data_IF_576831312421
#
_entry.id   IF_576831312421
#
_cell.length_a   1.000
_cell.length_b   1.000
_cell.length_c   1.000
_cell.angle_alpha   90.00
_cell.angle_beta   90.00
_cell.angle_gamma   90.00
#
_symmetry.space_group_name_H-M   'P 1'
#
loop_
_entity.id
_entity.type
_entity.pdbx_description
1 polymer ?
#
# COMPACT_ATOMS: atom_id res chain seq x y z
N UNK A 1 14.22 0.94 -1.94
CA UNK A 1 12.94 1.98 -2.68
C UNK A 1 11.77 2.06 -1.56
N UNK A 2 10.97 3.44 -1.32
CA UNK A 2 10.57 3.92 -0.56
C UNK A 2 8.74 3.18 -1.00
N UNK A 3 7.69 2.65 0.05
CA UNK A 3 6.11 2.74 -0.58
C UNK A 3 6.14 2.94 -1.61
N UNK A 4 6.28 4.57 -1.75
CA UNK A 4 5.90 4.92 -2.92
C UNK A 4 6.51 4.31 -4.53
N UNK A 5 7.78 4.34 -4.81
CA UNK A 5 8.44 3.77 -5.84
C UNK A 5 8.34 2.38 -5.83
N UNK A 6 7.61 1.31 -4.69
CA UNK A 6 7.52 -0.12 -4.85
C UNK A 6 6.13 -0.07 -5.57
N UNK A 7 5.26 1.06 -4.91
CA UNK A 7 4.12 0.84 -5.98
C UNK A 7 3.94 1.16 -7.42
N UNK A 8 4.68 2.37 -7.87
CA UNK A 8 4.65 2.82 -8.99
C UNK A 8 5.35 1.75 -9.79
N UNK A 9 6.64 0.92 -9.36
CA UNK A 9 6.94 0.16 -10.03
C UNK A 9 6.38 -0.90 -10.19
N UNK A 10 5.67 -1.75 -8.82
CA UNK A 10 4.65 -2.73 -9.38
C UNK A 10 2.90 -2.17 -10.84
N UNK A 11 3.06 -0.36 -10.93
CA UNK A 11 2.23 0.03 -11.91
C UNK A 11 2.56 0.14 -13.51
N UNK A 12 3.82 0.32 -13.45
CA UNK A 12 4.26 0.61 -14.48
C UNK A 12 5.26 -0.68 -15.06
N UNK A 13 5.97 -1.90 -14.23
CA UNK A 13 6.44 -3.25 -14.47
C UNK A 13 5.52 -3.74 -16.09
N UNK A 14 4.33 -3.84 -15.52
CA UNK A 14 3.21 -4.37 -16.98
C UNK A 14 3.65 -3.75 -17.95
N UNK A 15 3.95 -2.23 -17.97
CA UNK A 15 3.86 -1.58 -19.36
C UNK A 15 5.23 -1.78 -20.18
N UNK A 16 6.33 -1.90 -18.99
CA UNK A 16 7.47 -1.68 -19.68
C UNK A 16 8.16 -3.03 -20.12
N UNK A 17 7.84 -4.17 -19.83
CA UNK A 17 8.31 -5.42 -19.75
C UNK A 17 7.16 -6.72 -20.27
N UNK A 18 5.73 -6.33 -20.77
CA UNK A 18 4.60 -6.72 -20.94
C UNK A 18 4.90 -7.62 -22.36
N UNK A 19 5.30 -6.76 -23.45
CA UNK A 19 5.18 -7.14 -24.41
C UNK A 19 6.21 -8.32 -24.54
N UNK A 20 7.38 -8.87 -23.76
CA UNK A 20 8.60 -9.38 -23.67
C UNK A 20 8.17 -10.84 -22.71
N UNK A 21 7.16 -10.89 -22.19
CA UNK A 21 6.60 -12.33 -21.38
C UNK A 21 5.91 -12.90 -22.11
N UNK A 22 6.10 -13.95 -22.26
CA UNK A 22 5.27 -15.20 -22.94
C UNK A 22 4.04 -15.28 -22.52
N UNK A 23 3.21 -15.81 -23.23
CA UNK A 23 1.33 -15.59 -23.07
C UNK A 23 1.36 -16.97 -21.88
N UNK A 24 1.85 -17.72 -21.66
CA UNK A 24 1.99 -19.19 -20.96
C UNK A 24 3.22 -18.78 -19.58
N UNK A 25 3.27 -17.89 -19.23
CA UNK A 25 4.16 -17.74 -18.27
C UNK A 25 3.10 -17.44 -16.40
N UNK A 26 3.37 -18.19 -15.56
CA UNK A 26 2.58 -18.93 -14.54
C UNK A 26 2.75 -17.72 -13.55
N UNK A 27 4.19 -16.89 -13.56
CA UNK A 27 4.55 -16.16 -12.76
C UNK A 27 3.76 -14.48 -12.73
N UNK A 28 3.93 -14.28 -14.41
CA UNK A 28 3.17 -13.52 -15.24
C UNK A 28 1.59 -13.21 -14.65
N UNK A 29 1.28 -14.54 -14.67
CA UNK A 29 -0.74 -14.69 -14.47
C UNK A 29 -0.52 -14.13 -12.92
N UNK A 30 0.20 -14.59 -12.44
CA UNK A 30 0.17 -14.64 -11.02
C UNK A 30 0.78 -12.95 -10.25
N UNK A 31 1.48 -12.88 -11.42
CA UNK A 31 1.91 -11.17 -11.32
C UNK A 31 0.39 -9.62 -11.58
N UNK A 32 -0.35 -10.61 -12.41
CA UNK A 32 -1.51 -9.98 -13.18
C UNK A 32 -2.26 -10.18 -11.72
N UNK A 33 -2.85 -11.62 -11.31
CA UNK A 33 -3.67 -10.89 -10.51
C UNK A 33 -3.22 -10.50 -8.86
N UNK A 34 -2.29 -10.48 -8.52
CA UNK A 34 -1.19 -9.68 -7.61
C UNK A 34 -1.80 -7.76 -7.81
N UNK A 35 -1.75 -7.64 -9.38
CA UNK A 35 -2.34 -6.44 -10.12
C UNK A 35 -3.62 -5.79 -9.66
N UNK A 36 -4.72 -6.68 -10.06
CA UNK A 36 -6.43 -6.84 -9.98
C UNK A 36 -6.28 -6.65 -8.54
N UNK A 37 -5.87 -7.23 -7.32
CA UNK A 37 -5.98 -7.25 -5.87
C UNK A 37 -5.39 -5.77 -5.63
N UNK A 38 -4.02 -5.64 -6.38
CA UNK A 38 -3.85 -4.01 -5.63
C UNK A 38 -5.10 -2.98 -6.07
N UNK A 39 -5.21 -3.15 -7.37
CA UNK A 39 -5.97 -1.75 -8.00
C UNK A 39 -7.36 -1.95 -6.76
N UNK A 40 -8.15 -3.00 -6.31
CA UNK A 40 -9.35 -2.80 -5.17
C UNK A 40 -8.63 -2.32 -3.89
N UNK A 41 -7.30 -2.44 -3.13
CA UNK A 41 -7.03 -2.46 -2.59
C UNK A 41 -6.57 -1.03 -2.35
N UNK A 42 -6.28 -0.21 -3.11
CA UNK A 42 -6.05 1.11 -3.52
C UNK A 42 -6.58 2.17 -3.91
N UNK A 43 -8.37 1.56 -3.94
CA UNK A 43 -9.30 2.14 -4.37
C UNK A 43 -9.83 3.15 -3.24
N UNK A 44 -10.26 4.25 -2.97
CA UNK A 44 -10.88 5.03 -1.93
C UNK A 44 -12.09 5.32 -2.13
N UNK A 45 -12.62 4.48 -2.80
CA UNK A 45 -14.60 4.40 -2.80
C UNK A 45 -14.77 3.11 -2.75
N UNK A 46 -15.85 2.80 -1.95
CA UNK A 46 -16.19 1.29 -1.25
C UNK A 46 -17.41 0.88 -2.09
N UNK A 47 -17.39 0.01 -3.00
CA UNK A 47 -18.95 -0.46 -3.25
C UNK A 47 -19.40 -1.64 -2.00
N UNK A 48 -20.60 -1.76 -2.04
CA UNK A 48 -21.01 -3.19 -1.94
C UNK A 48 -20.69 -4.60 -1.57
N UNK A 49 -20.17 -4.33 -3.34
CA UNK A 49 -19.67 -5.93 -3.64
C UNK A 49 -18.33 -5.87 -3.56
N UNK A 50 -17.39 -4.77 -2.86
CA UNK A 50 -15.99 -5.03 -3.38
C UNK A 50 -15.44 -5.60 -2.07
N UNK A 51 -16.08 -5.71 -1.02
CA UNK A 51 -15.50 -6.84 -0.04
C UNK A 51 -15.39 -8.36 -0.30
N UNK A 52 -16.77 -8.77 -1.05
CA UNK A 52 -16.92 -10.00 -1.98
C UNK A 52 -15.68 -10.30 -2.59
N UNK A 53 -15.71 -9.44 -4.10
CA UNK A 53 -15.04 -9.64 -5.19
C UNK A 53 -13.58 -9.40 -4.48
N UNK A 54 -13.00 -9.05 -3.00
CA UNK A 54 -11.38 -8.96 -2.86
C UNK A 54 -11.54 -10.42 -2.06
N UNK A 55 -12.38 -10.92 -1.53
CA UNK A 55 -12.72 -12.20 -1.20
C UNK A 55 -12.50 -13.08 -1.92
N UNK A 56 -12.88 -13.72 -3.05
CA UNK A 56 -12.63 -14.35 -4.13
C UNK A 56 -11.52 -14.22 -5.04
N UNK A 57 -10.95 -12.98 -4.91
CA UNK A 57 -9.46 -12.76 -5.07
C UNK A 57 -8.37 -12.97 -4.87
N UNK A 58 -8.62 -12.59 -3.35
CA UNK A 58 -7.40 -12.90 -2.43
C UNK A 58 -7.69 -14.74 -2.44
N UNK A 59 -8.74 -15.48 -2.68
CA UNK A 59 -7.91 -17.28 -2.69
C UNK A 59 -7.94 -17.26 -3.84
N UNK A 60 -8.05 -16.75 -4.96
CA UNK A 60 -7.66 -17.39 -6.39
C UNK A 60 -6.02 -16.86 -6.05
N UNK A 61 -5.80 -15.91 -6.11
CA UNK A 61 -4.11 -15.29 -5.58
C UNK A 61 -3.11 -16.22 -4.54
N UNK A 62 -3.97 -16.69 -3.63
CA UNK A 62 -3.17 -16.94 -2.62
C UNK A 62 -3.22 -18.74 -3.18
N UNK A 63 -4.21 -19.48 -3.82
CA UNK A 63 -3.97 -20.29 -4.18
C UNK A 63 -2.77 -20.72 -5.57
N UNK A 64 -2.94 -20.07 -6.44
CA UNK A 64 -1.89 -19.57 -7.29
C UNK A 64 -0.57 -19.31 -7.02
N UNK A 65 -0.73 -18.43 -5.58
CA UNK A 65 1.14 -18.33 -5.31
C UNK A 65 1.58 -19.99 -4.82
N UNK A 66 1.02 -20.26 -4.11
CA UNK A 66 1.25 -21.08 -3.36
C UNK A 66 1.31 -22.88 -5.09
N UNK A 67 0.81 -22.51 -5.60
CA UNK A 67 0.85 -23.34 -7.15
C UNK A 67 2.19 -23.37 -7.74
N UNK A 68 2.77 -21.63 -7.72
CA UNK A 68 3.53 -21.65 -8.65
C UNK A 68 4.60 -21.63 -7.97
N UNK A 69 4.46 -20.99 -6.70
CA UNK A 69 5.86 -21.05 -6.04
C UNK A 69 6.44 -22.24 -5.18
N UNK A 70 5.35 -23.02 -5.03
CA UNK A 70 5.76 -24.61 -4.21
C UNK A 70 6.12 -24.10 -2.60
N UNK A 71 5.94 -22.86 -2.14
CA UNK A 71 6.38 -22.45 -1.22
C UNK A 71 4.83 -22.12 -0.01
N UNK A 72 5.37 -21.82 1.18
CA UNK A 72 3.99 -21.39 1.88
C UNK A 72 3.60 -19.85 2.10
N UNK A 73 2.41 -19.53 2.43
CA UNK A 73 2.06 -18.01 2.02
C UNK A 73 2.82 -17.20 3.02
N UNK A 74 4.03 -16.30 2.43
CA UNK A 74 4.33 -15.25 3.37
C UNK A 74 3.15 -14.67 4.11
N UNK A 75 3.33 -13.88 5.11
CA UNK A 75 2.93 -13.29 6.40
C UNK A 75 2.46 -12.03 5.75
N UNK A 76 2.67 -11.63 4.50
CA UNK A 76 1.65 -10.27 3.94
C UNK A 76 0.65 -10.92 3.39
N UNK A 77 0.44 -11.89 2.35
CA UNK A 77 -0.42 -12.87 1.84
C UNK A 77 -1.57 -12.89 2.85
N UNK A 78 -0.75 -13.89 3.57
CA UNK A 78 -2.16 -14.29 5.09
C UNK A 78 -2.69 -13.33 5.29
N UNK A 79 -2.28 -11.96 5.64
CA UNK A 79 -2.94 -11.04 6.22
C UNK A 79 -4.02 -10.34 5.01
N UNK A 80 -4.04 -10.58 4.07
CA UNK A 80 -4.60 -9.91 3.01
C UNK A 80 -6.35 -11.01 3.48
N UNK A 81 -6.11 -12.00 3.82
CA UNK A 81 -7.62 -12.64 3.84
C UNK A 81 -8.27 -11.73 5.34
N UNK A 82 -7.99 -11.04 5.86
CA UNK A 82 -8.86 -10.33 6.61
C UNK A 82 -8.87 -8.52 6.28
N UNK A 83 -8.81 -8.71 4.89
CA UNK A 83 -8.73 -7.30 4.63
C UNK A 83 -10.23 -6.69 3.79
N UNK A 84 -10.99 -8.38 3.29
CA UNK A 84 -12.70 -7.82 3.03
C UNK A 84 -13.43 -7.74 4.38
N UNK A 85 -12.95 -7.95 5.67
CA UNK A 85 -13.99 -7.90 7.17
C UNK A 85 -13.51 -6.56 7.43
N UNK A 86 -12.21 -6.10 7.37
CA UNK A 86 -11.61 -4.75 7.37
C UNK A 86 -12.04 -3.99 6.89
N UNK A 87 -12.33 -3.84 5.62
CA UNK A 87 -12.92 -2.82 4.58
C UNK A 87 -14.25 -2.64 4.95
N UNK A 88 -15.31 -4.03 5.65
CA UNK A 88 -16.62 -4.15 6.07
C UNK A 88 -17.20 -3.10 7.06
N UNK A 89 -15.49 -2.97 7.85
CA UNK A 89 -16.01 -2.40 8.87
C UNK A 89 -15.65 -0.61 9.42
N UNK A 90 -14.22 -0.71 8.47
CA UNK A 90 -13.31 1.01 8.84
C UNK A 90 -13.48 1.58 7.30
N UNK A 91 -14.20 1.09 6.07
CA UNK A 91 -14.17 1.38 4.43
C UNK A 91 -12.98 1.05 3.94
N UNK A 92 -12.44 1.96 2.87
CA UNK A 92 -11.15 1.32 2.00
C UNK A 92 -9.83 1.65 3.08
N UNK A 93 -9.16 0.08 2.60
CA UNK A 93 -8.07 0.03 2.85
C UNK A 93 -6.58 1.13 2.46
N UNK A 94 -7.15 1.47 1.56
CA UNK A 94 -6.41 2.63 0.99
C UNK A 94 -6.10 3.85 1.75
N UNK A 95 -7.51 4.17 2.61
CA UNK A 95 -7.50 5.29 3.37
C UNK A 95 -6.72 4.99 5.36
N UNK A 96 -6.56 4.03 5.27
CA UNK A 96 -5.78 3.50 6.64
C UNK A 96 -4.52 3.50 6.82
N UNK A 97 -3.81 3.85 5.13
CA UNK A 97 -2.48 3.40 4.67
C UNK A 97 -1.60 4.31 5.94
N UNK A 98 -0.45 3.49 6.01
CA UNK A 98 0.71 4.59 7.10
C UNK A 98 1.81 5.05 6.23
N UNK A 99 1.86 4.84 5.15
CA UNK A 99 2.94 5.32 4.05
C UNK A 99 2.78 6.82 3.75
N UNK A 100 1.88 7.97 3.91
CA UNK A 100 2.02 8.99 4.51
C UNK A 100 2.43 9.42 5.70
N UNK A 101 2.45 8.89 6.69
CA UNK A 101 2.85 9.03 8.32
C UNK A 101 4.40 8.62 7.67
N UNK A 102 4.82 7.69 7.32
CA UNK A 102 6.09 7.41 7.30
C UNK A 102 7.06 8.49 6.42
N UNK A 103 6.30 8.70 5.02
CA UNK A 103 7.18 10.04 4.22
C UNK A 103 7.47 11.08 5.06
N UNK A 104 6.45 11.05 6.15
CA UNK A 104 6.81 13.22 7.02
C UNK A 104 7.22 12.31 8.04
N UNK A 105 7.61 10.81 8.40
CA UNK A 105 8.63 11.04 9.45
C UNK A 105 10.31 11.73 9.11
N UNK A 106 10.44 11.22 8.18
CA UNK A 106 11.99 11.75 7.35
C UNK A 106 12.29 12.83 7.61
N UNK A 107 11.23 13.73 7.24
CA UNK A 107 11.32 15.42 7.12
C UNK A 107 11.15 15.90 8.57
N UNK A 108 10.82 14.74 9.89
CA UNK A 108 10.69 15.78 11.11
C UNK A 108 11.62 14.99 11.68
N UNK A 109 12.75 14.05 11.43
CA UNK A 109 13.70 13.23 11.62
C UNK A 109 14.85 14.85 11.13
N UNK A 110 15.16 15.12 10.04
CA UNK A 110 16.01 15.83 9.67
C UNK A 110 16.93 17.09 10.69
N UNK A 111 15.77 17.87 11.22
CA UNK A 111 16.20 18.73 12.04
C UNK A 111 16.93 18.47 13.37
N UNK A 112 16.48 16.87 13.67
CA UNK A 112 17.02 16.29 15.10
C UNK A 112 18.04 15.94 14.69
N UNK A 113 18.49 15.62 13.47
CA UNK A 113 20.30 14.91 13.14
C UNK A 113 21.28 16.52 12.96
N UNK A 114 20.61 17.21 12.83
CA UNK A 114 21.27 18.42 13.09
C UNK A 114 21.12 19.31 13.85
N UNK A 115 20.76 19.34 15.16
CA UNK A 115 20.43 19.61 16.27
C UNK A 115 20.80 18.91 17.40
N UNK A 116 21.70 18.33 17.84
CA UNK A 116 21.54 16.84 19.00
C UNK A 116 20.94 17.57 20.51
N UNK A 117 20.79 18.83 20.56
CA UNK A 117 20.48 19.66 22.00
C UNK A 117 18.51 19.19 21.56
N UNK A 118 18.05 18.45 22.55
CA UNK A 118 16.79 18.48 23.00
C UNK A 118 15.75 19.66 23.07
N UNK A 119 16.21 20.72 23.68
CA UNK A 119 16.21 21.88 23.61
C UNK A 119 15.54 23.01 22.42
N UNK A 120 16.39 22.73 21.38
CA UNK A 120 16.03 23.18 19.95
C UNK A 120 15.42 22.90 19.00
N UNK A 121 15.05 21.48 19.47
CA UNK A 121 13.70 20.83 18.63
C UNK A 121 12.56 21.08 18.94
N UNK A 122 11.96 20.79 20.18
CA UNK A 122 10.94 21.64 20.36
C UNK A 122 10.67 22.99 19.61
N UNK A 123 11.58 23.89 19.62
CA UNK A 123 11.41 25.33 19.53
C UNK A 123 11.22 25.31 18.07
N UNK A 124 11.80 24.38 17.17
CA UNK A 124 12.43 24.63 15.74
C UNK A 124 10.76 24.00 15.06
N UNK A 125 10.32 22.75 16.10
CA UNK A 125 8.92 22.38 15.48
C UNK A 125 7.75 22.85 15.68
N UNK A 126 7.85 23.79 16.97
CA UNK A 126 6.25 24.44 17.09
C UNK A 126 6.13 25.61 15.36
N UNK A 127 7.52 26.85 15.36
CA UNK A 127 7.48 27.24 14.17
C UNK A 127 7.53 27.06 13.01
N UNK A 128 7.53 25.65 12.51
CA UNK A 128 7.74 25.78 11.23
C UNK A 128 6.00 24.57 11.14
N UNK A 129 5.15 24.52 11.51
CA UNK A 129 3.78 24.27 11.29
C UNK A 129 3.24 26.04 10.72
N UNK A 130 2.29 25.75 9.71
CA UNK A 130 1.12 27.14 9.63
C UNK A 130 0.35 25.76 9.77
N UNK A 131 -0.53 26.50 10.96
CA UNK A 131 -1.45 26.19 11.06
C UNK A 131 -2.71 26.89 10.11
N UNK A 132 -3.09 25.89 9.18
CA UNK A 132 -4.19 26.31 8.54
C UNK A 132 -5.30 25.86 9.24
N UNK A 133 -5.68 27.81 9.82
CA UNK A 133 -6.85 28.01 10.37
C UNK A 133 -7.71 27.99 9.27
N UNK A 134 -9.02 26.79 9.21
CA UNK A 134 -10.28 26.54 8.57
C UNK A 134 -10.68 27.49 9.74
N UNK A 135 -11.29 28.80 9.39
CA UNK A 135 -12.07 29.77 9.50
C UNK A 135 -13.11 29.81 8.57
N UNK A 136 -14.59 30.18 8.41
CA UNK A 136 -15.39 30.49 7.67
C UNK A 136 -15.87 29.16 7.05
N UNK A 137 -17.09 28.62 7.06
CA UNK A 137 -18.51 29.01 7.61
C UNK A 137 -18.88 27.94 7.76
#
# INVERSE_FOLDING_TARGET
>A
MSGSETLLFLKLFGIVIGDQVPTDDDYWRLYIKLRELLDICLCKQTSPYQSLALKVLIAEFNMMYVEVTGDNLKPKFHHLVHYPSITEKTGPVALTSTQRFESKHKAVLQPAHACQSRKKYLSNSCNSTPIVYISSV
#
